data_IF_324587695015
#
_entry.id   IF_324587695015
#
_cell.length_a   1.000
_cell.length_b   1.000
_cell.length_c   1.000
_cell.angle_alpha   90.00
_cell.angle_beta   90.00
_cell.angle_gamma   90.00
#
_symmetry.space_group_name_H-M   'P 1'
#
loop_
_entity.id
_entity.type
_entity.pdbx_description
1 polymer ?
#
# COMPACT_ATOMS: atom_id res chain seq x y z
N UNK A 1 9.87 1.04 -25.43
CA UNK A 1 9.33 0.92 -24.26
C UNK A 1 9.53 -0.58 -24.41
N UNK A 2 9.46 -1.79 -23.39
CA UNK A 2 8.87 -3.11 -23.74
C UNK A 2 8.52 -4.08 -22.56
N UNK A 3 7.51 -4.67 -22.86
CA UNK A 3 6.70 -5.19 -21.69
C UNK A 3 7.13 -6.96 -21.85
N UNK A 4 7.71 -7.88 -20.77
CA UNK A 4 7.90 -9.30 -20.88
C UNK A 4 7.23 -9.68 -19.57
N UNK A 5 6.73 -11.14 -19.78
CA UNK A 5 6.87 -12.27 -18.65
C UNK A 5 7.59 -13.16 -19.16
N UNK A 6 7.57 -13.60 -17.45
CA UNK A 6 8.36 -15.34 -17.77
C UNK A 6 8.31 -15.74 -16.32
N UNK A 7 8.63 -16.60 -16.46
CA UNK A 7 8.21 -18.26 -14.98
C UNK A 7 9.26 -18.00 -14.30
N UNK A 8 9.65 -18.26 -13.11
CA UNK A 8 10.84 -18.84 -12.73
C UNK A 8 10.27 -19.30 -10.95
N UNK A 9 10.53 -20.47 -10.27
CA UNK A 9 10.20 -20.83 -9.22
C UNK A 9 8.98 -21.01 -8.55
N UNK A 10 8.05 -20.79 -9.44
CA UNK A 10 6.52 -20.95 -9.04
C UNK A 10 5.62 -18.93 -9.15
N UNK A 11 6.84 -18.31 -9.54
CA UNK A 11 6.56 -17.35 -9.63
C UNK A 11 6.92 -16.50 -11.31
N UNK A 12 5.21 -16.17 -11.50
CA UNK A 12 4.95 -15.68 -12.75
C UNK A 12 5.74 -13.88 -12.69
N UNK A 13 6.53 -13.70 -13.37
CA UNK A 13 6.69 -12.46 -13.37
C UNK A 13 6.63 -11.63 -14.30
N UNK A 14 6.34 -10.26 -14.31
CA UNK A 14 6.07 -9.14 -15.31
C UNK A 14 6.96 -7.93 -15.20
N UNK A 15 7.30 -7.45 -16.33
CA UNK A 15 8.49 -6.74 -16.28
C UNK A 15 8.09 -5.53 -17.34
N UNK A 16 8.22 -4.24 -16.70
CA UNK A 16 8.17 -3.24 -18.11
C UNK A 16 9.08 -2.95 -17.73
N UNK A 17 9.97 -2.51 -18.85
CA UNK A 17 11.49 -1.73 -19.29
C UNK A 17 11.45 -0.53 -20.37
N UNK A 18 12.45 -0.13 -19.70
CA UNK A 18 13.06 1.40 -20.71
C UNK A 18 13.69 0.98 -21.70
N UNK A 19 14.01 1.81 -22.83
CA UNK A 19 14.65 1.05 -24.34
C UNK A 19 16.14 1.01 -23.79
N UNK A 20 16.39 1.11 -22.83
CA UNK A 20 17.75 0.82 -21.62
C UNK A 20 17.64 -0.02 -21.01
N UNK A 21 16.63 -0.95 -21.44
CA UNK A 21 16.63 -2.22 -20.53
C UNK A 21 16.63 -1.78 -19.04
N UNK A 22 15.83 -0.84 -18.17
CA UNK A 22 15.91 -0.54 -17.07
C UNK A 22 14.39 -1.13 -16.44
N UNK A 23 14.24 -1.99 -15.26
CA UNK A 23 13.32 -1.91 -15.16
C UNK A 23 11.75 -0.85 -14.09
N UNK A 24 10.80 -0.52 -15.00
CA UNK A 24 10.59 0.73 -15.13
C UNK A 24 9.38 0.27 -13.52
N UNK A 25 8.45 -0.91 -13.75
CA UNK A 25 7.13 -1.38 -13.33
C UNK A 25 7.70 -3.23 -13.23
N UNK A 26 7.60 -4.29 -11.86
CA UNK A 26 7.77 -5.54 -11.78
C UNK A 26 6.45 -5.53 -11.33
N UNK A 27 6.08 -6.98 -11.69
CA UNK A 27 4.74 -7.67 -11.00
C UNK A 27 5.12 -8.84 -10.85
N UNK A 28 5.00 -9.52 -9.30
CA UNK A 28 5.38 -10.96 -9.28
C UNK A 28 3.84 -11.54 -8.56
N UNK A 29 3.13 -12.58 -9.21
CA UNK A 29 2.39 -13.63 -8.87
C UNK A 29 3.17 -14.63 -8.28
N UNK A 30 2.71 -14.99 -7.19
CA UNK A 30 2.83 -16.53 -6.53
C UNK A 30 1.65 -17.37 -6.24
N UNK A 31 2.34 -18.47 -7.23
CA UNK A 31 1.12 -18.98 -7.35
C UNK A 31 0.92 -20.28 -5.87
N UNK A 32 1.47 -19.91 -4.78
CA UNK A 32 1.65 -20.68 -3.56
C UNK A 32 0.80 -19.83 -2.61
N UNK A 33 1.14 -18.53 -2.86
CA UNK A 33 0.41 -17.29 -2.09
C UNK A 33 -1.07 -17.34 -1.74
N UNK A 34 -1.83 -17.17 -0.75
CA UNK A 34 -3.67 -17.28 -1.17
C UNK A 34 -3.75 -15.68 -1.78
N UNK A 35 -5.03 -16.05 -2.19
CA UNK A 35 -5.57 -14.63 -3.15
C UNK A 35 -6.04 -13.73 -1.83
N UNK A 36 -5.71 -12.40 -1.28
CA UNK A 36 -5.76 -11.62 -0.27
C UNK A 36 -7.05 -11.26 -0.63
N UNK A 37 -7.95 -11.20 -1.96
CA UNK A 37 -9.34 -10.13 -1.97
C UNK A 37 -10.49 -10.90 -1.32
N UNK A 38 -11.36 -10.19 -0.98
CA UNK A 38 -12.58 -10.52 -0.16
C UNK A 38 -13.25 -11.45 -1.26
N UNK A 39 -13.99 -12.46 -1.16
CA UNK A 39 -14.86 -13.07 -2.03
C UNK A 39 -16.13 -12.34 -3.03
N UNK A 40 -16.23 -11.23 -2.24
CA UNK A 40 -17.15 -10.45 -2.98
C UNK A 40 -15.97 -9.12 -4.10
N UNK A 41 -15.15 -9.00 -4.15
CA UNK A 41 -14.13 -8.70 -5.69
C UNK A 41 -13.33 -9.56 -5.98
N UNK A 42 -13.21 -10.93 -5.63
CA UNK A 42 -13.13 -11.61 -6.33
C UNK A 42 -13.40 -11.78 -8.09
N UNK A 43 -12.37 -11.72 -9.38
CA UNK A 43 -12.79 -12.02 -10.17
C UNK A 43 -13.77 -13.16 -10.66
N UNK A 44 -14.70 -13.52 -11.43
CA UNK A 44 -14.82 -14.62 -11.27
C UNK A 44 -13.85 -15.90 -12.11
N UNK A 45 -13.32 -15.25 -13.10
CA UNK A 45 -11.98 -16.28 -13.95
C UNK A 45 -10.53 -15.14 -13.52
N UNK A 46 -10.03 -15.66 -12.83
CA UNK A 46 -8.66 -15.13 -13.20
C UNK A 46 -7.90 -15.51 -14.04
N UNK A 47 -6.99 -14.54 -14.87
CA UNK A 47 -5.81 -15.05 -15.71
C UNK A 47 -4.57 -15.45 -15.09
N UNK A 48 -3.84 -14.94 -13.66
CA UNK A 48 -3.03 -15.04 -12.84
C UNK A 48 -3.19 -15.95 -11.83
N UNK A 49 -1.52 -16.91 -11.65
CA UNK A 49 -1.58 -18.03 -11.52
C UNK A 49 -1.91 -17.84 -9.57
N UNK A 50 -2.03 -16.88 -9.03
CA UNK A 50 -2.01 -16.46 -7.39
C UNK A 50 -2.01 -15.24 -6.95
N UNK A 51 -1.52 -14.96 -5.69
CA UNK A 51 -1.54 -13.45 -5.65
C UNK A 51 -0.46 -12.80 -5.62
N UNK A 52 -0.55 -11.27 -5.53
CA UNK A 52 0.55 -10.75 -6.18
C UNK A 52 1.54 -10.35 -5.26
N UNK A 53 2.87 -10.88 -4.73
CA UNK A 53 3.56 -10.40 -3.92
C UNK A 53 4.62 -9.34 -3.89
N UNK A 54 4.41 -8.67 -5.72
CA UNK A 54 5.07 -7.33 -5.61
C UNK A 54 4.51 -7.05 -6.53
N UNK A 55 4.05 -5.49 -6.76
CA UNK A 55 3.72 -4.71 -7.32
C UNK A 55 4.22 -3.65 -7.63
N UNK A 56 5.55 -2.99 -7.93
CA UNK A 56 6.13 -2.12 -7.62
C UNK A 56 6.71 -1.13 -9.04
N UNK A 57 6.69 -0.06 -8.98
CA UNK A 57 6.88 1.32 -10.02
C UNK A 57 7.78 2.31 -8.98
N UNK A 58 9.07 1.93 -10.16
CA UNK A 58 10.48 3.22 -9.78
C UNK A 58 9.59 4.57 -9.73
N UNK A 59 8.83 4.48 -10.19
CA UNK A 59 8.10 6.58 -10.58
C UNK A 59 7.34 6.63 -9.25
N UNK A 60 7.02 5.39 -8.80
CA UNK A 60 6.12 5.55 -7.48
C UNK A 60 6.82 5.56 -6.47
N UNK A 61 7.57 4.98 -6.66
CA UNK A 61 8.75 4.95 -5.47
C UNK A 61 9.25 6.02 -5.23
N UNK A 62 10.00 6.69 -5.93
CA UNK A 62 10.78 8.36 -6.39
C UNK A 62 9.99 9.33 -5.72
N UNK A 63 8.37 9.15 -6.82
CA UNK A 63 7.46 10.18 -5.96
C UNK A 63 7.02 10.00 -4.50
N UNK A 64 6.96 8.76 -3.61
CA UNK A 64 6.81 8.67 -2.36
C UNK A 64 8.43 8.64 -1.21
N UNK A 65 8.86 8.56 -2.01
CA UNK A 65 10.24 8.61 -1.35
C UNK A 65 10.38 10.68 -1.04
N UNK A 66 10.38 11.19 -2.39
CA UNK A 66 10.55 12.96 -2.52
C UNK A 66 9.50 13.15 -1.06
N UNK A 67 8.55 12.76 -1.36
CA UNK A 67 7.33 13.34 -0.33
C UNK A 67 7.64 13.05 1.06
N UNK A 68 7.86 11.89 1.52
CA UNK A 68 7.79 11.40 2.79
C UNK A 68 9.34 10.77 3.42
N UNK A 69 10.08 11.42 2.86
CA UNK A 69 11.45 10.52 3.09
C UNK A 69 11.61 9.31 2.61
N UNK A 70 12.68 8.81 3.51
CA UNK A 70 13.37 7.22 4.22
C UNK A 70 12.10 6.49 4.37
N UNK A 71 11.13 7.25 5.13
CA UNK A 71 9.80 6.87 6.27
C UNK A 71 9.02 6.16 5.28
N UNK A 72 8.95 6.90 3.97
CA UNK A 72 8.28 6.63 2.97
C UNK A 72 8.19 5.77 2.18
N UNK A 73 9.47 5.47 1.50
CA UNK A 73 10.47 4.09 0.61
C UNK A 73 10.02 2.83 2.11
N UNK A 74 10.63 2.49 2.84
CA UNK A 74 10.04 1.54 3.96
C UNK A 74 8.79 1.42 3.69
N UNK A 75 7.93 2.13 3.79
CA UNK A 75 6.30 1.81 3.74
C UNK A 75 6.16 1.74 2.16
N UNK A 76 6.26 2.29 1.38
CA UNK A 76 6.36 1.62 0.39
C UNK A 76 6.74 0.14 -0.59
N UNK A 77 8.09 -0.06 0.27
CA UNK A 77 8.51 -1.26 -0.07
C UNK A 77 7.94 -2.42 0.58
N UNK A 78 7.63 -2.30 1.52
CA UNK A 78 6.68 -3.16 2.43
C UNK A 78 5.18 -3.30 1.97
N UNK A 79 4.61 -2.30 1.14
CA UNK A 79 3.73 -2.13 0.16
C UNK A 79 3.66 -3.49 -0.97
N UNK A 80 4.56 -2.75 -1.49
CA UNK A 80 4.31 -2.59 -3.25
C UNK A 80 5.88 -4.11 -3.12
N UNK A 81 6.73 -3.80 -2.69
CA UNK A 81 7.74 -4.70 -2.98
C UNK A 81 9.32 -3.53 -3.66
N UNK A 82 10.84 -4.52 -3.38
CA UNK A 82 11.29 -2.86 -4.17
C UNK A 82 11.19 -2.90 -5.60
N UNK A 83 11.24 -2.25 -6.26
CA UNK A 83 11.00 -1.39 -7.11
C UNK A 83 11.85 -2.35 -8.61
N UNK A 84 13.51 -2.10 -7.84
CA UNK A 84 14.88 -2.81 -8.23
C UNK A 84 15.29 -3.91 -7.76
N UNK A 85 15.17 -5.04 -8.58
CA UNK A 85 15.96 -6.23 -8.63
C UNK A 85 16.72 -6.28 -9.84
N UNK A 86 17.60 -6.54 -10.03
CA UNK A 86 19.25 -6.50 -10.81
C UNK A 86 18.79 -7.97 -11.41
N UNK A 87 17.49 -8.13 -12.33
CA UNK A 87 17.17 -9.52 -13.11
C UNK A 87 17.00 -9.23 -14.25
N UNK A 88 18.10 -9.11 -15.43
CA UNK A 88 17.66 -8.93 -16.60
C UNK A 88 16.52 -10.02 -16.77
N UNK A 89 15.36 -10.04 -17.46
CA UNK A 89 14.66 -11.06 -18.24
C UNK A 89 15.70 -11.98 -18.68
N UNK A 90 15.02 -13.50 -18.74
CA UNK A 90 15.83 -14.31 -19.63
C UNK A 90 15.62 -14.52 -20.86
N UNK A 91 16.37 -15.14 -21.40
CA UNK A 91 16.36 -15.22 -22.98
C UNK A 91 15.13 -15.81 -23.62
N UNK A 92 14.51 -16.22 -23.54
CA UNK A 92 12.83 -17.33 -23.36
C UNK A 92 11.76 -16.47 -22.45
N UNK A 93 11.85 -15.39 -21.84
CA UNK A 93 10.50 -14.52 -21.41
C UNK A 93 9.81 -13.97 -22.54
N UNK A 94 8.34 -14.52 -22.93
CA UNK A 94 7.61 -13.68 -23.90
C UNK A 94 7.77 -12.10 -23.73
N UNK A 95 7.35 -11.62 -25.15
CA UNK A 95 6.72 -10.15 -25.07
C UNK A 95 5.06 -10.35 -24.67
N UNK A 96 4.97 -9.51 -24.33
CA UNK A 96 3.54 -8.85 -23.50
C UNK A 96 2.93 -7.38 -24.29
N UNK A 97 2.14 -7.24 -24.66
CA UNK A 97 1.14 -5.86 -25.13
C UNK A 97 1.06 -5.24 -23.48
N UNK A 98 0.84 -3.50 -23.83
CA UNK A 98 1.37 -2.86 -22.95
C UNK A 98 -0.27 -3.13 -22.47
N UNK A 99 -1.55 -3.54 -23.30
CA UNK A 99 -2.46 -3.86 -22.68
C UNK A 99 -2.89 -4.40 -21.51
N UNK A 100 -2.38 -5.70 -21.91
CA UNK A 100 -2.15 -6.99 -20.87
C UNK A 100 -0.85 -6.80 -19.55
N UNK A 101 0.21 -6.28 -19.67
CA UNK A 101 0.63 -5.48 -18.86
C UNK A 101 -0.09 -4.84 -17.82
N UNK A 102 -0.86 -3.72 -17.85
CA UNK A 102 -1.64 -2.86 -17.77
C UNK A 102 -2.67 -3.74 -16.96
N UNK A 103 -3.75 -4.72 -17.37
CA UNK A 103 -4.37 -5.12 -16.68
C UNK A 103 -3.93 -6.36 -15.46
N UNK A 104 -2.78 -6.92 -15.83
CA UNK A 104 -1.73 -7.15 -14.92
C UNK A 104 -1.23 -6.10 -13.76
N UNK A 105 -1.24 -5.21 -14.15
CA UNK A 105 -0.81 -4.54 -12.97
C UNK A 105 -1.70 -3.47 -11.97
N UNK A 106 -2.58 -3.43 -12.35
CA UNK A 106 -4.00 -3.02 -11.36
C UNK A 106 -4.91 -4.15 -10.89
N UNK A 107 -4.41 -5.67 -11.62
CA UNK A 107 -4.98 -6.74 -10.73
C UNK A 107 -3.67 -6.46 -9.52
N UNK A 108 -2.60 -7.03 -9.78
CA UNK A 108 -1.49 -6.92 -8.50
C UNK A 108 -1.60 -5.59 -7.43
N UNK A 109 -1.45 -4.50 -7.94
CA UNK A 109 -1.76 -3.22 -7.27
C UNK A 109 -3.14 -3.17 -6.42
N UNK A 110 -4.68 -3.98 -6.82
CA UNK A 110 -5.53 -4.01 -5.96
C UNK A 110 -5.21 -5.29 -4.94
N UNK A 111 -4.67 -6.33 -5.67
CA UNK A 111 -4.51 -7.72 -4.24
C UNK A 111 -3.36 -7.21 -3.39
N UNK A 112 -2.17 -6.11 -3.74
CA UNK A 112 -1.33 -5.17 -2.67
C UNK A 112 -1.85 -4.86 -1.55
N UNK A 113 -3.00 -4.16 -2.33
CA UNK A 113 -3.72 -2.92 -1.33
C UNK A 113 -4.50 -3.73 -0.31
N UNK A 114 -5.29 -5.10 -0.24
CA UNK A 114 -5.41 -6.27 0.60
C UNK A 114 -4.68 -7.08 0.90
N UNK A 115 -3.53 -7.10 0.75
CA UNK A 115 -2.48 -8.09 1.35
C UNK A 115 -2.20 -7.42 3.11
N UNK A 116 -2.20 -8.25 3.99
CA UNK A 116 -2.35 -7.78 5.16
C UNK A 116 -0.37 -7.53 5.13
N UNK A 117 0.21 -6.06 5.63
CA UNK A 117 1.80 -5.44 5.57
C UNK A 117 1.79 -6.44 7.00
N UNK A 118 2.38 -7.84 7.08
CA UNK A 118 3.27 -7.69 8.17
C UNK A 118 4.63 -7.79 8.21
N UNK A 119 5.01 -6.87 7.60
CA UNK A 119 6.42 -6.14 7.73
C UNK A 119 6.94 -5.23 7.48
N UNK A 120 7.73 -4.76 7.84
CA UNK A 120 8.49 -3.26 7.49
C UNK A 120 8.13 -2.51 9.41
N UNK A 121 8.44 -0.93 8.80
CA UNK A 121 8.12 -0.33 10.26
C UNK A 121 6.87 0.04 11.14
N UNK A 122 6.04 -0.48 9.69
CA UNK A 122 4.01 -0.08 10.31
C UNK A 122 3.49 -1.54 10.37
N UNK A 123 3.72 -2.99 11.29
CA UNK A 123 2.80 -3.83 10.92
C UNK A 123 1.46 -4.16 10.95
N UNK A 124 0.91 -4.33 10.42
CA UNK A 124 -0.53 -4.55 10.84
C UNK A 124 -0.41 -5.06 12.19
N UNK A 125 -1.67 -4.54 13.04
CA UNK A 125 -2.31 -5.15 14.32
C UNK A 125 -0.82 -4.72 15.10
N UNK A 126 -0.06 -4.00 14.81
CA UNK A 126 1.30 -3.42 16.04
C UNK A 126 0.74 -1.75 16.32
N UNK A 127 1.23 -1.83 17.80
CA UNK A 127 0.98 -0.81 18.45
C UNK A 127 2.10 0.71 18.02
N UNK A 128 1.37 2.04 17.91
CA UNK A 128 1.68 3.29 17.92
C UNK A 128 1.43 4.35 18.53
N UNK A 129 1.97 4.94 19.33
CA UNK A 129 1.66 6.28 20.01
C UNK A 129 1.32 7.17 19.14
N UNK A 130 0.53 8.40 18.93
CA UNK A 130 -0.01 9.41 18.41
C UNK A 130 -0.52 10.60 18.74
N UNK A 131 -0.66 11.68 18.41
CA UNK A 131 -1.36 13.13 18.91
C UNK A 131 -2.19 13.31 18.04
N UNK A 132 -3.48 13.63 18.53
CA UNK A 132 -4.34 14.13 17.33
C UNK A 132 -4.16 15.55 16.97
N UNK A 133 -3.94 15.49 15.76
CA UNK A 133 -3.51 16.70 14.84
C UNK A 133 -4.56 17.41 14.39
N UNK A 134 -5.73 17.10 14.01
CA UNK A 134 -6.94 17.58 12.92
C UNK A 134 -7.66 17.22 13.09
N UNK A 135 -9.05 17.64 13.08
CA UNK A 135 -10.47 17.12 12.82
C UNK A 135 -10.67 17.87 11.21
N UNK A 136 -10.14 17.48 10.23
CA UNK A 136 -10.45 18.28 9.04
C UNK A 136 -11.47 18.30 8.18
N UNK A 137 -12.88 17.65 8.99
CA UNK A 137 -14.22 17.93 8.42
C UNK A 137 -15.18 18.47 9.53
N UNK A 138 -14.47 18.41 10.61
CA UNK A 138 -15.19 18.70 12.16
C UNK A 138 -15.25 17.16 12.46
N UNK A 139 -15.91 17.22 14.11
CA UNK A 139 -16.65 16.12 14.83
C UNK A 139 -17.38 15.22 14.39
N UNK A 140 -17.81 13.75 14.08
CA UNK A 140 -18.91 13.23 13.91
C UNK A 140 -18.70 12.83 12.27
N UNK A 141 -17.67 13.65 11.39
CA UNK A 141 -18.21 13.42 10.04
C UNK A 141 -17.47 12.31 9.22
N UNK A 142 -16.36 12.53 9.36
CA UNK A 142 -15.58 11.48 8.53
C UNK A 142 -14.22 10.34 9.72
N UNK A 143 -13.43 11.59 9.91
CA UNK A 143 -12.30 10.72 10.83
C UNK A 143 -11.72 12.26 11.69
N UNK A 144 -10.21 11.50 12.07
CA UNK A 144 -9.37 12.79 12.72
C UNK A 144 -8.03 12.00 12.33
N UNK A 145 -7.22 13.15 12.28
CA UNK A 145 -5.31 13.20 11.56
C UNK A 145 -4.77 13.19 12.65
N UNK A 146 -3.78 11.87 12.64
CA UNK A 146 -2.95 11.70 14.24
C UNK A 146 -1.57 11.80 13.88
N UNK A 147 -0.47 12.35 14.11
CA UNK A 147 0.33 12.53 14.52
C UNK A 147 1.15 11.43 15.22
N UNK A 148 1.63 10.34 14.48
CA UNK A 148 2.85 9.47 15.08
C UNK A 148 4.15 9.79 14.83
N UNK A 149 4.88 10.82 14.31
CA UNK A 149 6.32 11.02 14.91
C UNK A 149 6.99 10.61 13.23
N UNK A 150 5.90 10.52 12.34
CA UNK A 150 6.40 10.18 10.71
C UNK A 150 5.95 10.84 9.83
N UNK A 151 6.52 11.44 8.59
CA UNK A 151 5.74 12.35 7.06
C UNK A 151 4.84 11.61 7.03
N UNK A 152 4.12 10.66 7.59
CA UNK A 152 3.34 9.80 6.85
C UNK A 152 1.95 10.05 7.54
N UNK A 153 0.83 10.52 7.30
CA UNK A 153 -0.47 10.51 8.10
C UNK A 153 -1.35 9.32 8.66
N UNK A 154 -1.36 9.35 9.64
CA UNK A 154 -2.64 8.80 10.40
C UNK A 154 -3.73 9.10 10.09
N UNK A 155 -4.86 7.87 10.21
CA UNK A 155 -6.61 8.16 9.81
C UNK A 155 -6.82 7.84 10.96
N UNK A 156 -7.84 8.32 11.97
CA UNK A 156 -8.69 6.91 12.35
C UNK A 156 -10.23 7.38 11.64
N UNK A 157 -10.74 6.49 11.38
CA UNK A 157 -11.98 6.35 10.91
C UNK A 157 -13.04 6.73 11.97
N UNK A 158 -14.34 7.48 11.48
CA UNK A 158 -15.37 7.58 11.90
C UNK A 158 -16.09 6.09 13.00
N UNK A 159 -15.55 5.44 12.15
CA UNK A 159 -16.58 3.70 12.58
C UNK A 159 -15.61 3.55 13.59
N UNK A 160 -14.32 3.92 14.35
CA UNK A 160 -13.63 3.52 15.35
C UNK A 160 -13.60 4.27 16.57
N UNK A 161 -14.28 5.90 16.14
CA UNK A 161 -14.85 6.78 17.02
C UNK A 161 -16.03 6.79 18.07
N UNK A 162 -16.34 7.42 19.47
CA UNK A 162 -17.10 7.35 19.91
C UNK A 162 -18.44 8.28 18.74
N UNK A 163 -19.56 7.80 18.85
CA UNK A 163 -20.90 7.46 18.55
C UNK A 163 -21.14 9.37 18.57
N UNK A 164 -21.13 9.75 19.87
CA UNK A 164 -21.55 11.25 20.21
C UNK A 164 -20.13 11.72 19.68
N UNK A 165 -20.47 12.98 17.91
CA UNK A 165 -19.17 13.73 18.01
C UNK A 165 -18.86 14.84 19.26
N UNK A 166 -19.78 14.87 20.56
CA UNK A 166 -19.18 15.84 21.34
C UNK A 166 -18.05 14.60 22.21
N UNK A 167 -17.97 13.56 22.08
CA UNK A 167 -16.99 12.63 22.76
C UNK A 167 -15.89 12.35 21.61
N UNK A 168 -15.81 13.17 20.61
CA UNK A 168 -14.29 13.02 20.05
C UNK A 168 -13.00 13.65 20.86
N UNK A 169 -12.13 12.63 20.09
CA UNK A 169 -10.74 13.42 21.23
C UNK A 169 -10.19 15.03 20.81
N UNK A 170 -10.28 15.93 21.48
CA UNK A 170 -9.55 17.25 21.01
C UNK A 170 -7.88 17.19 20.30
N UNK A 171 -7.86 18.28 19.02
CA UNK A 171 -6.42 18.12 19.20
C UNK A 171 -5.64 18.55 20.11
N UNK A 172 -4.39 17.91 19.72
CA UNK A 172 -3.96 17.45 21.00
C UNK A 172 -3.55 16.61 22.35
N UNK A 173 -4.64 15.81 21.98
CA UNK A 173 -4.84 14.83 22.59
C UNK A 173 -3.93 13.96 22.53
N UNK A 174 -3.09 12.97 23.10
CA UNK A 174 -2.27 12.12 23.00
C UNK A 174 -2.96 10.53 22.93
N UNK A 175 -2.14 9.64 22.29
CA UNK A 175 -3.23 8.06 23.06
C UNK A 175 -2.34 7.06 22.16
N UNK A 176 -2.98 5.97 22.29
CA UNK A 176 -1.87 4.68 21.63
C UNK A 176 -3.39 4.08 20.84
N UNK A 177 -2.87 3.78 19.50
CA UNK A 177 -3.25 3.39 18.09
C UNK A 177 -2.78 1.75 17.86
N UNK A 178 -3.75 0.98 17.17
CA UNK A 178 -3.19 -0.28 16.63
C UNK A 178 -3.12 0.18 15.40
N UNK A 179 -2.47 -0.21 14.18
CA UNK A 179 -2.51 -0.01 12.70
C UNK A 179 -3.46 -1.09 12.15
N UNK A 180 -3.94 -0.71 11.57
CA UNK A 180 -5.18 -1.47 10.80
C UNK A 180 -4.66 -1.75 9.25
N UNK A 181 -4.22 -1.08 8.49
CA UNK A 181 -3.76 -1.08 7.51
C UNK A 181 -3.04 0.36 6.86
N UNK A 182 -2.19 -0.13 5.63
CA UNK A 182 -1.97 0.98 5.51
C UNK A 182 -2.19 1.22 4.27
N UNK A 183 -2.75 2.34 3.35
CA UNK A 183 -3.42 2.82 2.48
C UNK A 183 -2.49 3.33 1.03
N UNK A 184 -2.13 2.80 0.40
CA UNK A 184 -1.58 3.52 -0.81
C UNK A 184 -2.08 3.75 -2.12
N UNK A 185 -2.01 4.99 -2.67
CA UNK A 185 -3.07 5.53 -4.51
C UNK A 185 -2.13 6.74 -4.53
N UNK A 186 -1.62 6.29 -6.14
CA UNK A 186 -1.10 7.40 -6.74
C UNK A 186 -1.92 7.84 -7.62
N UNK A 187 -2.38 9.43 -7.42
CA UNK A 187 -2.88 9.75 -8.08
C UNK A 187 -2.45 11.13 -8.92
N UNK A 188 -2.47 11.13 -10.09
CA UNK A 188 -1.76 12.07 -10.86
C UNK A 188 0.07 12.02 -10.94
N UNK A 189 0.43 12.85 -10.05
CA UNK A 189 1.55 13.37 -9.66
C UNK A 189 1.99 13.04 -8.25
N UNK A 190 0.72 12.86 -7.43
CA UNK A 190 0.58 12.58 -6.03
C UNK A 190 0.46 11.62 -5.57
N UNK A 191 1.78 10.99 -4.87
CA UNK A 191 1.79 9.91 -3.88
C UNK A 191 0.78 10.13 -2.77
N UNK A 192 0.16 9.24 -2.21
CA UNK A 192 -0.69 9.57 -0.77
C UNK A 192 -0.76 7.77 0.27
N UNK A 193 -0.17 8.39 0.89
CA UNK A 193 0.17 7.27 1.98
C UNK A 193 -0.49 7.84 2.85
N UNK A 194 -1.41 6.95 3.76
CA UNK A 194 -2.29 6.91 4.40
C UNK A 194 -2.06 5.87 5.99
N UNK A 195 -1.93 6.18 7.19
CA UNK A 195 -1.59 4.71 8.26
C UNK A 195 -3.10 4.62 8.71
N UNK A 196 -3.94 3.63 8.29
CA UNK A 196 -5.17 3.62 9.35
C UNK A 196 -4.95 3.33 10.55
N UNK A 197 -6.01 3.71 11.75
CA UNK A 197 -5.40 3.42 12.84
C UNK A 197 -6.80 3.17 13.85
N UNK A 198 -6.66 2.64 14.56
CA UNK A 198 -7.80 2.07 15.57
C UNK A 198 -7.35 2.18 17.25
N UNK A 199 -7.82 3.25 17.79
CA UNK A 199 -8.00 3.04 19.37
C UNK A 199 -7.78 2.44 19.57
N UNK A 200 -6.86 2.30 20.43
CA UNK A 200 -6.86 0.74 21.97
C UNK A 200 -7.58 1.16 22.90
N UNK A 201 -7.52 2.43 23.69
CA UNK A 201 -8.07 2.78 24.80
C UNK A 201 -8.57 4.37 24.92
N UNK A 202 -9.46 4.71 25.68
CA UNK A 202 -10.31 5.83 25.76
C UNK A 202 -9.36 6.90 25.65
N UNK A 203 -9.73 7.83 24.30
CA UNK A 203 -8.67 8.52 24.00
C UNK A 203 -9.36 9.87 24.92
N UNK A 204 -8.57 10.41 26.08
CA UNK A 204 -9.66 11.14 26.82
C UNK A 204 -9.62 12.77 26.38
N UNK A 205 -10.62 13.62 26.92
CA UNK A 205 -10.76 15.02 26.95
C UNK A 205 -9.95 15.54 27.65
N UNK A 206 -9.17 16.49 26.85
CA UNK A 206 -8.72 17.75 27.28
C UNK A 206 -9.40 19.45 27.63
#
# INVERSE_FOLDING_TARGET
MRWVRFQGGGIQHWLELSDEGAVLRRIEFDSAAPDPLPEQLKPQHSDYPGAAAVAASTAEFISVRSRFGDSGAWVYEALRGIPAAESEPPADADDVTGDEFERAWNHAVVQRNFTPCDGGPLPEGSRVTGTVEALPWGPGQTGILVDIGIPIPGFVDRAHLPADPAEWPSIGVRGTFEVLQIRFSQWEDTARLQIRLRPTGILGRR
#
